data_IF_098387869844
#
_entry.id   IF_098387869844
#
_cell.length_a   1.000
_cell.length_b   1.000
_cell.length_c   1.000
_cell.angle_alpha   90.00
_cell.angle_beta   90.00
_cell.angle_gamma   90.00
#
_symmetry.space_group_name_H-M   'P 1'
#
loop_
_entity.id
_entity.type
_entity.pdbx_description
1 polymer ?
#
# COMPACT_ATOMS: atom_id res chain seq x y z
N UNK A 1 12.69 -23.37 -2.51
CA UNK A 1 14.19 -23.99 -3.84
C UNK A 1 14.43 -25.59 -2.69
N UNK A 2 14.28 -26.60 -3.73
CA UNK A 2 14.60 -27.75 -3.15
C UNK A 2 15.79 -28.21 -3.49
N UNK A 3 17.10 -27.02 -3.86
CA UNK A 3 18.02 -27.09 -4.45
C UNK A 3 19.26 -26.47 -2.50
N UNK A 4 19.89 -27.23 -2.08
CA UNK A 4 20.89 -27.06 -1.10
C UNK A 4 22.32 -26.60 -2.08
N UNK A 5 22.82 -25.14 -1.74
CA UNK A 5 23.72 -24.73 -2.59
C UNK A 5 24.88 -25.48 -1.96
N UNK A 6 25.45 -26.35 -2.96
CA UNK A 6 26.39 -27.09 -2.01
C UNK A 6 28.32 -26.97 -2.46
N UNK A 7 28.85 -26.22 -1.74
CA UNK A 7 29.95 -26.46 -1.62
C UNK A 7 30.33 -26.88 0.11
N UNK A 8 29.49 -27.26 0.72
CA UNK A 8 29.61 -27.88 1.91
C UNK A 8 30.00 -29.37 2.10
N UNK A 9 31.35 -29.99 2.87
CA UNK A 9 32.09 -30.95 2.29
C UNK A 9 31.25 -32.05 2.79
N UNK A 10 30.61 -32.00 3.90
CA UNK A 10 30.18 -32.67 4.85
C UNK A 10 28.36 -33.22 5.11
N UNK A 11 27.75 -32.43 3.62
CA UNK A 11 26.70 -32.54 3.24
C UNK A 11 26.38 -33.86 2.21
N UNK A 12 26.27 -35.14 2.35
CA UNK A 12 26.41 -36.14 1.33
C UNK A 12 25.12 -37.09 0.62
N UNK A 13 23.96 -36.57 2.03
CA UNK A 13 22.57 -37.21 1.80
C UNK A 13 21.81 -35.92 1.30
N UNK A 14 21.86 -35.83 -0.17
CA UNK A 14 20.99 -34.96 -0.85
C UNK A 14 19.46 -35.57 -0.93
N UNK A 15 18.30 -35.14 -1.00
CA UNK A 15 16.77 -35.76 -1.99
C UNK A 15 16.98 -35.04 -2.90
N UNK A 16 18.25 -35.30 -4.12
CA UNK A 16 17.65 -34.68 -5.22
C UNK A 16 16.44 -35.17 -6.13
N UNK A 17 15.48 -34.11 -6.66
CA UNK A 17 14.18 -34.63 -7.53
C UNK A 17 13.01 -35.59 -7.11
N UNK A 18 13.29 -35.82 -5.29
CA UNK A 18 12.80 -37.22 -4.67
C UNK A 18 11.25 -36.32 -4.34
N UNK A 19 11.44 -35.20 -4.22
CA UNK A 19 10.11 -35.18 -3.73
C UNK A 19 9.36 -32.89 -4.60
N UNK A 20 8.33 -33.17 -4.48
CA UNK A 20 8.04 -31.51 -4.82
C UNK A 20 7.34 -30.89 -3.15
N UNK A 21 7.63 -29.96 -2.97
CA UNK A 21 7.08 -29.03 -1.64
C UNK A 21 6.26 -28.11 -1.89
N UNK A 22 5.11 -28.28 -1.12
CA UNK A 22 4.09 -27.09 -0.97
C UNK A 22 4.41 -26.77 0.55
N UNK A 23 4.62 -25.33 0.04
CA UNK A 23 4.79 -24.49 1.58
C UNK A 23 3.85 -23.78 1.90
N UNK A 24 2.89 -23.98 2.79
CA UNK A 24 1.96 -22.93 3.06
C UNK A 24 2.23 -22.00 4.41
N UNK A 25 2.53 -20.93 4.05
CA UNK A 25 3.58 -19.20 3.97
C UNK A 25 2.54 -18.08 5.03
N UNK A 26 2.18 -18.30 5.76
CA UNK A 26 2.04 -16.72 6.21
C UNK A 26 3.21 -15.73 6.68
N UNK A 27 3.14 -14.16 5.92
CA UNK A 27 3.98 -13.51 6.13
C UNK A 27 3.19 -11.96 6.82
N UNK A 28 3.88 -11.84 7.45
CA UNK A 28 3.27 -10.56 9.06
C UNK A 28 4.16 -9.22 8.67
N UNK A 29 4.05 -8.09 8.43
CA UNK A 29 4.64 -6.70 8.83
C UNK A 29 4.04 -6.08 10.37
N UNK A 30 5.00 -5.94 11.14
CA UNK A 30 4.77 -5.26 12.27
C UNK A 30 5.86 -4.17 12.62
N UNK A 31 5.62 -2.84 13.29
CA UNK A 31 6.53 -1.92 13.44
C UNK A 31 7.14 -2.55 14.73
N UNK A 32 8.65 -1.90 14.91
CA UNK A 32 9.03 -2.86 15.15
C UNK A 32 9.30 -1.69 17.74
N UNK A 33 8.38 -0.78 16.92
CA UNK A 33 7.67 -0.30 18.57
C UNK A 33 6.92 -0.66 18.85
N UNK A 34 6.47 -1.67 18.33
CA UNK A 34 4.61 -1.96 19.16
C UNK A 34 3.13 -1.59 18.63
N UNK A 35 3.68 -0.43 17.92
CA UNK A 35 2.47 0.41 17.61
C UNK A 35 1.72 -0.31 16.54
N UNK A 36 -0.02 -0.20 16.59
CA UNK A 36 -0.33 -0.78 14.96
C UNK A 36 0.29 -0.45 14.07
N UNK A 37 0.52 -1.15 13.02
CA UNK A 37 0.95 -1.41 11.79
C UNK A 37 -0.57 -1.51 10.98
N UNK A 38 -0.32 0.28 10.31
CA UNK A 38 -1.13 0.92 9.28
C UNK A 38 -0.71 0.31 8.16
N UNK A 39 0.64 -0.05 7.72
CA UNK A 39 1.23 -0.68 6.14
C UNK A 39 0.19 -1.98 5.58
N UNK A 40 0.19 -2.05 4.56
CA UNK A 40 -0.53 -3.39 3.50
C UNK A 40 0.58 -3.63 3.05
N UNK A 41 0.64 -4.53 2.99
CA UNK A 41 1.82 -5.83 2.76
C UNK A 41 1.45 -6.11 1.72
N UNK A 42 2.88 -5.86 0.21
CA UNK A 42 2.51 -6.11 -0.69
C UNK A 42 3.54 -6.98 -1.46
N UNK A 43 3.23 -8.03 -1.94
CA UNK A 43 4.25 -9.55 -2.62
C UNK A 43 4.54 -9.23 -3.99
N UNK A 44 5.78 -9.36 -4.76
CA UNK A 44 5.95 -9.69 -5.91
C UNK A 44 6.18 -11.13 -6.24
N UNK A 45 5.83 -12.08 -6.07
CA UNK A 45 5.93 -13.53 -6.43
C UNK A 45 5.91 -13.41 -8.42
N UNK A 46 7.60 -14.13 -8.46
CA UNK A 46 8.35 -14.14 -9.81
C UNK A 46 8.78 -15.13 -10.37
N UNK A 47 9.01 -15.56 -11.95
CA UNK A 47 10.18 -16.83 -11.93
C UNK A 47 8.77 -18.24 -11.97
N UNK A 48 7.56 -18.12 -11.66
CA UNK A 48 6.84 -19.24 -11.69
C UNK A 48 6.38 -19.49 -13.30
N UNK A 49 7.66 -20.62 -13.47
CA UNK A 49 8.19 -20.74 -14.83
C UNK A 49 8.45 -22.55 -15.13
N UNK A 50 8.33 -23.17 -14.26
CA UNK A 50 8.86 -24.61 -14.34
C UNK A 50 7.68 -25.77 -13.75
N UNK A 51 7.36 -26.19 -15.69
CA UNK A 51 6.51 -27.50 -16.28
C UNK A 51 6.93 -28.48 -15.25
N UNK A 52 6.78 -29.25 -14.26
CA UNK A 52 7.64 -30.79 -13.82
C UNK A 52 7.09 -31.68 -15.15
N UNK A 53 7.96 -32.64 -15.34
CA UNK A 53 8.49 -33.53 -16.01
C UNK A 53 8.19 -34.93 -14.94
N UNK A 54 7.59 -34.96 -14.03
CA UNK A 54 7.42 -35.95 -12.77
C UNK A 54 5.94 -35.83 -12.04
N UNK A 55 5.28 -35.04 -12.67
CA UNK A 55 3.69 -34.63 -12.12
C UNK A 55 3.67 -33.47 -10.78
N UNK A 56 4.23 -32.62 -11.04
CA UNK A 56 4.02 -31.67 -9.99
C UNK A 56 4.81 -30.42 -10.36
N UNK A 57 3.75 -29.13 -10.98
CA UNK A 57 4.38 -28.30 -11.22
C UNK A 57 4.57 -26.94 -10.28
N UNK A 58 5.44 -26.06 -10.85
CA UNK A 58 5.89 -24.96 -10.07
C UNK A 58 4.50 -24.17 -10.03
N UNK A 59 3.88 -23.84 -8.18
CA UNK A 59 2.94 -22.74 -8.13
C UNK A 59 2.77 -22.19 -7.40
N UNK A 60 2.37 -20.81 -7.34
CA UNK A 60 1.82 -20.02 -6.22
C UNK A 60 0.56 -19.75 -6.08
N UNK A 61 -0.14 -20.17 -4.85
CA UNK A 61 -1.18 -19.50 -4.76
C UNK A 61 -1.49 -18.59 -3.38
N UNK A 62 -2.68 -17.96 -3.59
CA UNK A 62 -3.28 -16.58 -2.60
C UNK A 62 -4.26 -17.68 -1.78
N UNK A 63 -3.87 -17.62 -0.68
CA UNK A 63 -5.27 -18.12 0.43
C UNK A 63 -6.30 -17.56 0.96
N UNK A 64 -7.30 -17.51 0.14
CA UNK A 64 -8.48 -16.69 1.05
C UNK A 64 -8.84 -15.52 0.27
N UNK A 65 -8.31 -15.88 -1.15
CA UNK A 65 -7.82 -14.51 -1.70
C UNK A 65 -9.22 -13.49 -1.56
N UNK A 66 -10.44 -13.65 -1.77
CA UNK A 66 -11.45 -13.00 -2.42
C UNK A 66 -11.80 -11.99 -0.54
N UNK A 67 -11.15 -12.92 0.55
CA UNK A 67 -11.34 -12.31 1.66
C UNK A 67 -9.84 -11.75 1.97
N UNK A 68 -8.88 -11.92 2.01
CA UNK A 68 -7.49 -11.29 2.33
C UNK A 68 -7.21 -10.04 1.11
N UNK A 69 -7.28 -10.10 -0.36
CA UNK A 69 -6.62 -9.49 -1.17
C UNK A 69 -7.32 -8.42 -1.42
N UNK A 70 -6.64 -7.04 -1.78
CA UNK A 70 -7.24 -5.81 -2.07
C UNK A 70 -6.93 -5.74 -3.57
N UNK A 71 -6.00 -6.12 -4.32
CA UNK A 71 -5.42 -5.76 -5.42
C UNK A 71 -4.56 -7.48 -6.59
N UNK A 72 -4.65 -7.62 -6.93
CA UNK A 72 -3.64 -8.48 -7.87
C UNK A 72 -3.34 -7.48 -9.05
N UNK A 73 -2.02 -7.41 -9.65
CA UNK A 73 -1.86 -7.04 -11.40
C UNK A 73 -0.88 -7.38 -11.86
N UNK A 74 -1.29 -7.62 -12.84
CA UNK A 74 -0.66 -8.33 -13.68
C UNK A 74 -0.30 -7.58 -14.93
N UNK A 75 1.05 -7.95 -15.83
CA UNK A 75 1.39 -7.47 -17.22
C UNK A 75 0.47 -7.68 -18.27
N UNK A 76 -0.21 -7.28 -19.14
CA UNK A 76 -0.80 -7.64 -20.76
C UNK A 76 -0.13 -8.81 -21.09
N UNK A 77 1.43 -9.04 -21.17
CA UNK A 77 2.22 -10.20 -20.96
C UNK A 77 1.86 -11.57 -20.24
N UNK A 78 1.63 -11.64 -19.10
CA UNK A 78 1.35 -12.67 -18.23
C UNK A 78 0.90 -13.77 -18.90
N UNK A 79 1.61 -14.86 -18.75
CA UNK A 79 1.09 -16.08 -19.33
C UNK A 79 0.66 -17.23 -17.93
N UNK A 80 0.16 -16.84 -16.86
CA UNK A 80 0.19 -17.94 -16.75
C UNK A 80 -0.96 -18.26 -16.15
N UNK A 81 -1.19 -19.78 -16.00
CA UNK A 81 -3.17 -20.15 -16.03
C UNK A 81 -3.17 -20.11 -14.62
N UNK A 82 -4.45 -19.21 -14.29
CA UNK A 82 -5.11 -19.06 -13.04
C UNK A 82 -5.85 -20.32 -13.05
N UNK A 83 -6.21 -20.50 -11.53
CA UNK A 83 -6.80 -21.42 -11.27
C UNK A 83 -7.47 -21.11 -10.38
N UNK A 84 -9.21 -21.56 -9.85
CA UNK A 84 -9.38 -21.04 -8.73
C UNK A 84 -10.17 -22.65 -8.09
N UNK A 85 -9.84 -22.91 -7.05
CA UNK A 85 -10.44 -23.64 -6.02
C UNK A 85 -10.95 -23.27 -4.35
N UNK A 86 -11.84 -23.54 -4.25
CA UNK A 86 -12.82 -22.36 -3.16
C UNK A 86 -12.60 -21.04 -3.22
N UNK A 87 -11.88 -20.62 -2.19
CA UNK A 87 -11.31 -19.41 -1.60
C UNK A 87 -9.99 -19.41 -1.81
N UNK A 88 -9.07 -20.09 -2.74
CA UNK A 88 -7.96 -19.77 -3.48
C UNK A 88 -7.50 -19.76 -4.79
N UNK A 89 -6.81 -19.03 -5.25
CA UNK A 89 -5.85 -18.27 -7.09
C UNK A 89 -4.95 -19.14 -6.64
N UNK A 90 -4.92 -19.86 -7.75
CA UNK A 90 -3.37 -20.39 -7.87
C UNK A 90 -2.76 -20.24 -9.29
N UNK A 91 -1.60 -19.50 -9.71
CA UNK A 91 -0.87 -19.83 -10.63
C UNK A 91 0.17 -20.54 -11.05
N UNK A 92 -0.76 -21.32 -12.35
CA UNK A 92 0.14 -22.68 -12.67
C UNK A 92 1.32 -22.13 -13.89
N UNK A 93 2.36 -22.39 -14.69
CA UNK A 93 3.42 -22.00 -15.60
C UNK A 93 2.88 -22.75 -16.84
N UNK A 94 3.50 -21.54 -17.77
CA UNK A 94 3.11 -22.32 -18.93
C UNK A 94 4.77 -22.67 -19.86
N UNK A 95 5.78 -21.76 -19.15
CA UNK A 95 7.10 -22.03 -20.24
C UNK A 95 7.63 -21.76 -19.40
N UNK A 96 9.32 -22.30 -19.71
CA UNK A 96 10.59 -21.31 -18.86
C UNK A 96 10.53 -19.80 -19.26
N UNK A 97 11.11 -18.98 -18.58
CA UNK A 97 11.01 -18.12 -18.64
C UNK A 97 12.76 -17.54 -18.36
N UNK A 98 13.40 -16.48 -19.09
CA UNK A 98 14.57 -16.12 -18.50
C UNK A 98 14.74 -14.36 -18.42
N UNK A 99 15.11 -14.06 -16.99
CA UNK A 99 15.83 -12.83 -17.06
C UNK A 99 14.69 -11.71 -16.42
N UNK A 100 14.92 -10.73 -15.85
CA UNK A 100 14.25 -10.03 -15.18
C UNK A 100 12.85 -9.89 -15.59
N UNK A 101 12.48 -9.32 -16.54
CA UNK A 101 11.58 -9.14 -17.53
C UNK A 101 10.77 -10.20 -18.13
N UNK A 102 11.16 -11.45 -18.39
CA UNK A 102 10.52 -12.33 -18.48
C UNK A 102 9.78 -12.99 -17.18
N UNK A 103 10.86 -12.85 -16.20
CA UNK A 103 10.03 -13.54 -14.81
C UNK A 103 9.09 -13.03 -14.39
N UNK A 104 9.87 -11.62 -14.20
CA UNK A 104 8.51 -10.43 -13.57
C UNK A 104 6.96 -10.31 -14.42
N UNK A 105 7.58 -10.34 -15.62
CA UNK A 105 5.56 -9.94 -16.47
C UNK A 105 5.04 -10.73 -17.02
N UNK A 106 5.93 -12.19 -17.55
CA UNK A 106 5.39 -13.45 -17.87
C UNK A 106 4.88 -14.10 -17.02
N UNK A 107 5.73 -14.61 -16.22
CA UNK A 107 6.06 -15.44 -15.51
C UNK A 107 5.61 -14.81 -13.34
N UNK A 108 5.04 -13.61 -13.87
CA UNK A 108 5.17 -13.00 -12.55
C UNK A 108 3.72 -12.29 -12.47
N UNK A 109 3.46 -11.73 -10.93
CA UNK A 109 2.61 -10.60 -10.56
C UNK A 109 3.06 -10.00 -9.48
N UNK A 110 1.73 -8.30 -9.34
CA UNK A 110 2.49 -7.92 -7.97
C UNK A 110 0.94 -8.14 -7.24
N UNK A 111 1.02 -8.48 -5.96
CA UNK A 111 -0.29 -8.41 -5.25
C UNK A 111 -0.35 -7.56 -4.14
N UNK A 112 -1.37 -7.01 -3.50
CA UNK A 112 -1.49 -5.98 -2.66
C UNK A 112 -2.55 -6.84 -1.23
N UNK A 113 -2.29 -7.02 0.04
CA UNK A 113 -3.03 -7.41 1.41
C UNK A 113 -3.90 -6.52 1.47
N UNK A 114 -5.42 -6.41 1.63
CA UNK A 114 -6.17 -5.25 2.65
C UNK A 114 -5.78 -5.16 4.13
N UNK A 115 -4.28 -6.14 4.31
CA UNK A 115 -4.40 -5.74 5.66
C UNK A 115 -2.49 -5.60 5.31
N UNK A 116 -1.36 -5.71 6.49
CA UNK A 116 -0.03 -5.74 6.99
C UNK A 116 0.29 -7.59 7.02
N UNK A 117 -0.87 -8.29 6.76
CA UNK A 117 -0.22 -9.86 6.89
C UNK A 117 -1.24 -10.49 5.20
N UNK A 118 -0.38 -11.84 4.78
CA UNK A 118 -0.62 -12.92 3.76
C UNK A 118 -0.41 -14.05 4.06
N UNK A 119 -1.13 -14.66 3.22
CA UNK A 119 -1.13 -16.29 3.46
C UNK A 119 -1.15 -16.58 2.02
N UNK A 120 -0.23 -17.49 1.71
CA UNK A 120 -0.12 -17.85 0.38
C UNK A 120 0.79 -19.65 0.59
N UNK A 121 0.46 -19.85 -0.51
CA UNK A 121 1.22 -21.46 -1.06
C UNK A 121 2.33 -21.65 -1.87
N UNK A 122 3.00 -22.06 -2.14
CA UNK A 122 4.27 -22.36 -3.48
C UNK A 122 4.86 -23.62 -3.00
N UNK A 123 4.03 -24.04 -4.69
CA UNK A 123 4.65 -25.70 -4.34
C UNK A 123 6.06 -25.46 -5.89
N UNK A 124 6.90 -26.06 -5.36
CA UNK A 124 8.07 -26.37 -6.50
C UNK A 124 7.88 -27.72 -7.04
N UNK A 125 8.39 -27.68 -8.32
CA UNK A 125 8.40 -29.00 -9.01
C UNK A 125 10.00 -29.34 -8.94
N UNK A 126 10.13 -30.83 -8.59
CA UNK A 126 11.25 -31.58 -8.16
C UNK A 126 12.77 -30.35 -8.06
N UNK A 127 12.84 -29.56 -8.97
CA UNK A 127 14.15 -28.83 -8.99
C UNK A 127 13.34 -27.49 -9.48
N UNK A 128 12.81 -26.60 -8.38
CA UNK A 128 12.27 -25.44 -8.67
C UNK A 128 11.85 -24.38 -7.51
N UNK A 129 11.56 -23.49 -7.60
CA UNK A 129 10.90 -23.13 -6.41
C UNK A 129 11.18 -21.48 -6.66
N UNK A 130 9.26 -20.33 -6.47
CA UNK A 130 9.11 -19.26 -6.89
C UNK A 130 10.05 -18.22 -6.07
N UNK A 131 10.58 -17.04 -6.97
CA UNK A 131 10.94 -16.14 -5.78
C UNK A 131 9.88 -15.02 -5.54
N UNK A 132 9.83 -14.55 -4.55
CA UNK A 132 8.98 -13.49 -3.90
C UNK A 132 9.90 -12.26 -3.38
N UNK A 133 9.74 -11.48 -3.37
CA UNK A 133 10.03 -10.06 -1.86
C UNK A 133 8.42 -9.46 -1.78
N UNK A 134 8.66 -9.24 -0.10
CA UNK A 134 7.69 -8.24 0.14
C UNK A 134 8.27 -6.73 0.53
N UNK A 135 7.02 -6.01 0.09
CA UNK A 135 7.00 -4.87 0.24
C UNK A 135 5.94 -4.13 1.19
N UNK A 136 5.93 -2.94 0.43
CA UNK A 136 4.70 -1.32 0.78
C UNK A 136 4.54 -0.89 0.06
N UNK A 137 3.47 -0.40 -0.16
CA UNK A 137 3.27 0.72 -1.09
C UNK A 137 3.88 2.11 -0.22
N UNK A 138 4.28 3.28 -0.66
CA UNK A 138 5.26 4.26 0.20
C UNK A 138 4.34 5.72 -0.20
N UNK A 139 4.08 6.52 0.13
CA UNK A 139 3.87 7.25 0.22
C UNK A 139 4.93 8.50 0.03
N UNK A 140 5.51 8.62 -0.86
CA UNK A 140 6.39 9.45 -1.38
C UNK A 140 6.45 10.53 -2.12
N UNK A 141 6.85 12.01 -1.64
CA UNK A 141 7.66 12.31 0.00
C UNK A 141 6.37 12.33 0.49
N UNK A 142 6.18 12.27 1.89
CA UNK A 142 5.61 12.26 2.97
C UNK A 142 4.76 13.37 3.24
N UNK A 143 3.35 13.57 3.13
CA UNK A 143 2.84 14.50 3.75
C UNK A 143 3.32 15.55 4.29
N UNK A 144 3.58 17.13 3.86
CA UNK A 144 4.08 17.88 4.65
C UNK A 144 2.94 19.03 5.73
N UNK A 145 2.46 19.34 6.50
CA UNK A 145 1.95 20.11 7.15
C UNK A 145 2.43 21.33 7.62
N UNK A 146 2.24 22.83 7.41
CA UNK A 146 2.58 24.00 7.76
C UNK A 146 1.44 24.63 8.80
N UNK A 147 1.97 25.72 9.79
CA UNK A 147 0.78 26.56 10.38
C UNK A 147 1.57 28.12 10.39
N UNK A 148 0.19 28.79 10.66
CA UNK A 148 0.75 29.95 10.31
C UNK A 148 -0.80 30.53 11.13
N UNK A 149 -0.48 31.58 12.61
CA UNK A 149 0.96 31.77 12.62
C UNK A 149 1.58 30.71 13.40
N UNK A 150 2.77 30.49 13.96
CA UNK A 150 3.29 29.19 14.85
C UNK A 150 2.83 29.32 15.90
N UNK A 151 2.97 30.81 16.43
CA UNK A 151 2.46 31.23 18.10
C UNK A 151 1.28 32.35 17.58
N UNK A 152 0.00 32.33 18.72
CA UNK A 152 -0.41 33.22 19.46
C UNK A 152 -1.03 33.11 20.42
N UNK A 153 -1.51 34.32 20.77
CA UNK A 153 -2.02 34.65 22.57
C UNK A 153 -3.02 33.51 22.60
N UNK A 154 -3.07 33.13 23.96
CA UNK A 154 -3.83 32.01 24.29
C UNK A 154 -4.87 33.02 24.28
N UNK A 155 -6.13 33.63 23.72
CA UNK A 155 -7.13 34.07 23.75
C UNK A 155 -8.43 33.91 22.78
N UNK A 156 -9.31 33.67 22.80
CA UNK A 156 -10.43 33.15 22.13
C UNK A 156 -10.54 34.16 20.66
N UNK A 157 -10.72 33.80 19.43
CA UNK A 157 -10.86 34.71 18.24
C UNK A 157 -9.63 34.62 17.84
N UNK A 158 -8.12 34.00 18.01
CA UNK A 158 -6.74 34.03 17.44
C UNK A 158 -7.63 33.04 16.24
N UNK A 159 -7.14 33.63 14.63
CA UNK A 159 -7.01 32.55 13.63
C UNK A 159 -6.10 32.11 13.41
N UNK A 160 -5.80 30.44 13.54
CA UNK A 160 -4.88 29.57 13.11
C UNK A 160 -4.82 29.23 11.93
N UNK A 161 -3.60 28.74 10.97
CA UNK A 161 -4.36 28.46 9.56
C UNK A 161 -3.40 27.16 9.21
N UNK A 162 -3.76 25.82 9.11
CA UNK A 162 -2.86 25.06 8.63
C UNK A 162 -2.92 24.88 7.44
N UNK A 163 -1.57 24.29 6.74
CA UNK A 163 -1.72 24.27 5.30
C UNK A 163 -1.14 22.79 5.40
N UNK A 164 -1.75 21.58 4.47
CA UNK A 164 -1.14 20.51 4.49
C UNK A 164 -0.57 20.41 2.78
N UNK A 165 0.09 19.33 2.65
CA UNK A 165 1.00 19.17 1.19
C UNK A 165 0.49 18.03 0.99
N UNK A 166 0.28 16.87 0.12
CA UNK A 166 -0.01 15.91 -0.19
C UNK A 166 0.44 15.29 -2.00
N UNK A 167 1.32 14.47 -1.67
CA UNK A 167 1.49 14.57 -3.17
C UNK A 167 0.98 12.90 -3.99
N UNK A 168 0.16 12.51 -4.96
CA UNK A 168 -0.66 11.92 -5.18
C UNK A 168 0.23 10.72 -5.70
N UNK A 169 0.03 9.43 -5.07
CA UNK A 169 1.48 8.25 -5.65
C UNK A 169 1.32 8.45 -7.00
N UNK A 170 2.50 7.65 -7.70
CA UNK A 170 2.30 7.56 -9.12
C UNK A 170 1.94 5.51 -9.60
N UNK A 171 0.67 5.66 -10.00
CA UNK A 171 0.29 4.76 -10.43
C UNK A 171 1.62 3.57 -11.53
N UNK A 172 1.69 2.68 -10.81
CA UNK A 172 2.85 1.73 -11.54
C UNK A 172 3.68 2.25 -11.00
N UNK A 173 4.07 2.63 -10.55
CA UNK A 173 5.64 2.99 -9.98
C UNK A 173 5.59 3.41 -8.36
N UNK A 174 4.65 3.82 -7.09
CA UNK A 174 4.82 4.15 -6.04
C UNK A 174 3.52 3.54 -5.35
N UNK A 175 2.57 3.04 -6.07
CA UNK A 175 1.45 1.57 -6.06
C UNK A 175 1.28 0.54 -7.23
N UNK A 176 1.46 -0.04 -6.88
CA UNK A 176 1.11 -1.88 -8.00
C UNK A 176 0.25 -1.28 -8.73
N UNK A 177 -1.19 -0.49 -8.19
CA UNK A 177 -2.00 -0.62 -9.51
C UNK A 177 -2.92 0.81 -8.80
N UNK A 178 -4.12 1.10 -9.38
CA UNK A 178 -5.09 2.10 -9.62
C UNK A 178 -5.39 2.28 -8.07
N UNK A 179 -5.45 4.35 -7.86
CA UNK A 179 -5.49 4.49 -6.49
C UNK A 179 -7.29 4.56 -6.39
N UNK A 180 -7.89 3.88 -5.64
CA UNK A 180 -9.53 3.97 -5.75
C UNK A 180 -9.64 4.62 -4.77
N UNK A 181 -9.84 5.15 -3.84
CA UNK A 181 -10.00 6.57 -3.01
C UNK A 181 -8.45 7.41 -2.38
N UNK A 182 -8.72 7.96 -2.23
CA UNK A 182 -7.75 8.95 -1.54
C UNK A 182 -8.52 10.44 -0.56
N UNK A 183 -8.31 10.15 0.68
CA UNK A 183 -9.15 11.24 1.42
C UNK A 183 -7.70 11.83 2.77
N UNK A 184 -7.80 12.91 3.10
CA UNK A 184 -6.95 13.51 3.73
C UNK A 184 -7.95 14.35 5.21
N UNK A 185 -7.07 13.58 6.43
CA UNK A 185 -7.56 13.98 7.85
C UNK A 185 -6.95 14.51 8.66
N UNK A 186 -7.49 15.37 9.26
CA UNK A 186 -7.07 16.55 10.30
C UNK A 186 -8.19 16.13 11.52
N UNK A 187 -7.81 16.24 12.21
CA UNK A 187 -8.40 16.20 13.71
C UNK A 187 -7.57 17.31 14.54
N UNK A 188 -8.68 18.33 14.45
CA UNK A 188 -7.76 19.85 15.44
C UNK A 188 -7.89 19.66 17.37
N UNK A 189 -7.30 20.33 18.00
CA UNK A 189 -7.44 20.01 19.23
C UNK A 189 -8.74 20.93 19.46
N UNK A 190 -9.92 20.27 21.02
CA UNK A 190 -10.75 20.97 21.35
C UNK A 190 -10.69 22.44 21.20
N UNK A 191 -9.46 22.85 21.62
CA UNK A 191 -9.31 24.30 21.48
C UNK A 191 -9.72 25.50 20.41
N UNK A 192 -9.51 24.63 19.11
CA UNK A 192 -9.77 25.13 17.70
C UNK A 192 -11.26 25.15 17.59
N UNK A 193 -12.15 26.27 16.96
CA UNK A 193 -13.07 26.13 15.77
C UNK A 193 -12.86 26.18 14.27
N UNK A 194 -13.06 24.79 13.83
CA UNK A 194 -13.08 24.37 12.27
C UNK A 194 -14.09 25.68 11.99
N UNK A 195 -12.94 26.69 10.88
CA UNK A 195 -14.30 27.81 10.01
C UNK A 195 -14.46 27.15 8.19
N UNK A 196 -13.57 26.71 7.95
CA UNK A 196 -13.64 26.51 6.73
C UNK A 196 -12.00 25.66 5.74
N UNK A 197 -11.97 25.19 4.98
CA UNK A 197 -11.12 25.21 4.12
C UNK A 197 -11.09 25.43 2.93
N UNK A 198 -9.89 25.49 2.15
CA UNK A 198 -10.08 25.11 0.12
C UNK A 198 -9.01 24.57 -0.13
N UNK A 199 -9.16 23.91 -1.04
CA UNK A 199 -8.39 22.56 -1.47
C UNK A 199 -7.92 23.03 -3.12
N UNK A 200 -6.77 22.86 -3.46
CA UNK A 200 -6.26 23.32 -4.43
C UNK A 200 -5.05 21.71 -5.30
N UNK A 201 -5.29 21.60 -6.62
CA UNK A 201 -4.12 20.65 -7.19
C UNK A 201 -3.77 21.31 -8.07
N UNK A 202 -2.02 21.05 -8.05
CA UNK A 202 -1.16 21.72 -8.90
C UNK A 202 -1.00 22.95 -9.32
N UNK A 203 -1.97 23.78 -8.09
CA UNK A 203 -1.84 25.51 -8.24
C UNK A 203 -3.22 25.88 -8.45
N UNK A 204 -3.85 24.75 -8.89
CA UNK A 204 -5.36 24.70 -9.41
C UNK A 204 -6.33 24.63 -8.62
N UNK A 205 -7.31 25.96 -7.97
CA UNK A 205 -8.22 25.99 -6.53
C UNK A 205 -9.42 24.84 -7.27
N UNK A 206 -9.50 23.46 -6.38
CA UNK A 206 -10.86 22.55 -6.44
C UNK A 206 -11.90 23.19 -5.85
N UNK A 207 -13.56 22.72 -6.95
CA UNK A 207 -14.37 23.01 -6.28
C UNK A 207 -15.02 22.11 -5.33
N UNK A 208 -15.60 22.22 -4.45
CA UNK A 208 -16.16 21.27 -3.59
C UNK A 208 -17.53 20.57 -4.43
N UNK A 209 -17.76 19.36 -3.96
CA UNK A 209 -19.27 18.74 -4.35
C UNK A 209 -18.86 17.89 -5.57
N UNK A 210 -17.86 18.85 -6.81
CA UNK A 210 -17.28 18.81 -7.71
C UNK A 210 -15.71 17.40 -7.87
N UNK A 211 -14.92 18.23 -7.34
CA UNK A 211 -13.85 17.47 -6.78
C UNK A 211 -13.57 16.73 -6.13
N UNK A 212 -13.69 17.14 -4.94
CA UNK A 212 -14.10 16.66 -3.63
C UNK A 212 -15.47 17.01 -2.75
N UNK A 213 -15.08 15.74 -1.88
CA UNK A 213 -16.32 16.55 -0.26
C UNK A 213 -15.80 16.60 1.01
N UNK A 214 -16.04 17.19 1.53
CA UNK A 214 -16.12 17.86 2.91
C UNK A 214 -16.73 16.83 4.14
N UNK A 215 -16.44 15.84 5.19
CA UNK A 215 -17.19 15.94 6.07
C UNK A 215 -16.90 16.30 7.47
N UNK A 216 -17.60 16.51 8.61
CA UNK A 216 -16.70 17.60 9.63
C UNK A 216 -17.30 16.42 10.75
N UNK A 217 -16.81 15.74 11.82
CA UNK A 217 -17.22 15.12 12.98
C UNK A 217 -16.76 15.60 14.10
N UNK A 218 -17.13 16.42 14.64
CA UNK A 218 -16.89 16.94 16.00
C UNK A 218 -15.46 17.72 15.66
N UNK A 219 -13.95 17.59 16.09
CA UNK A 219 -12.97 18.22 15.69
C UNK A 219 -12.55 17.20 14.42
N UNK A 220 -12.42 16.38 14.03
CA UNK A 220 -12.18 15.40 12.78
C UNK A 220 -12.73 16.03 11.28
N UNK A 221 -12.15 16.60 11.07
CA UNK A 221 -12.38 16.95 9.11
C UNK A 221 -11.78 16.31 8.45
N UNK A 222 -12.37 15.32 7.26
CA UNK A 222 -12.14 14.46 6.41
C UNK A 222 -12.64 15.36 4.47
N UNK A 223 -11.76 15.03 3.83
CA UNK A 223 -11.62 15.92 2.53
C UNK A 223 -11.46 14.30 1.98
N UNK A 224 -12.33 13.91 1.54
CA UNK A 224 -12.19 12.74 0.05
C UNK A 224 -12.19 13.40 -1.12
N UNK A 225 -10.97 13.14 -2.14
CA UNK A 225 -11.14 13.72 -3.26
C UNK A 225 -11.17 12.39 -4.11
N UNK A 226 -12.33 13.18 -5.29
CA UNK A 226 -13.00 12.38 -6.30
C UNK A 226 -12.37 11.65 -6.97
N UNK A 227 -12.65 10.51 -7.92
CA UNK A 227 -12.10 9.44 -8.68
C UNK A 227 -11.42 10.16 -10.00
N UNK A 228 -11.85 11.14 -10.79
CA UNK A 228 -11.81 11.90 -11.89
C UNK A 228 -10.15 12.18 -11.81
N UNK A 229 -9.80 12.75 -10.66
CA UNK A 229 -8.19 13.46 -10.15
C UNK A 229 -7.49 11.91 -10.07
N UNK A 230 -7.78 10.59 -9.60
CA UNK A 230 -7.17 9.99 -8.96
C UNK A 230 -6.53 8.79 -10.27
N UNK A 231 -6.07 9.51 -10.94
CA UNK A 231 -5.60 9.40 -12.61
C UNK A 231 -4.24 9.03 -12.74
N UNK A 232 -3.55 7.98 -13.59
CA UNK A 232 -2.14 8.07 -13.77
C UNK A 232 -1.59 9.07 -13.76
N UNK A 233 -2.12 9.95 -15.54
CA UNK A 233 -1.39 11.48 -15.70
C UNK A 233 -1.45 12.27 -14.73
N UNK A 234 -2.26 12.35 -13.38
CA UNK A 234 -2.29 13.23 -12.32
C UNK A 234 -0.92 12.69 -11.20
N UNK A 235 -0.48 11.63 -11.77
CA UNK A 235 0.28 10.80 -10.52
C UNK A 235 1.78 11.94 -10.53
N UNK A 236 2.39 12.36 -8.73
CA UNK A 236 3.22 12.61 -8.43
C UNK A 236 2.64 14.69 -8.55
N UNK A 237 1.59 15.01 -9.16
CA UNK A 237 1.17 16.26 -8.30
C UNK A 237 0.50 16.57 -7.15
N UNK A 238 0.42 17.37 -6.87
CA UNK A 238 -0.09 17.75 -5.61
C UNK A 238 -0.87 18.40 -5.11
N UNK A 239 -2.09 17.83 -4.02
CA UNK A 239 -3.18 18.28 -3.20
C UNK A 239 -2.17 19.16 -2.28
N UNK A 240 -3.18 20.67 -2.28
CA UNK A 240 -2.84 21.75 -0.97
C UNK A 240 -3.79 21.87 -0.42
N UNK A 241 -4.03 21.84 1.02
CA UNK A 241 -5.35 22.01 1.92
C UNK A 241 -4.96 22.88 2.78
N UNK A 242 -5.50 24.21 2.53
CA UNK A 242 -5.63 25.34 3.96
C UNK A 242 -7.07 24.79 4.59
N UNK A 243 -6.62 24.82 5.84
CA UNK A 243 -7.20 24.98 7.13
C UNK A 243 -7.80 26.00 7.25
N UNK A 244 -8.63 26.52 8.01
CA UNK A 244 -8.85 28.07 8.64
C UNK A 244 -9.58 27.51 10.24
N UNK A 245 -9.06 28.03 11.10
CA UNK A 245 -9.82 27.32 12.36
C UNK A 245 -9.25 28.92 13.33
N UNK A 246 -10.20 28.62 14.46
CA UNK A 246 -10.21 29.85 15.16
C UNK A 246 -10.11 29.29 16.68
N UNK A 247 -9.20 30.15 17.57
CA UNK A 247 -9.48 29.89 18.92
C UNK A 247 -10.98 29.89 19.95
N UNK A 248 -10.85 29.11 20.55
CA UNK A 248 -12.15 29.38 21.42
C UNK A 248 -11.70 29.30 22.67
N UNK A 249 -13.10 29.63 23.61
CA UNK A 249 -12.74 30.07 25.27
C UNK A 249 -11.97 28.95 26.21
N UNK A 250 -11.81 28.06 25.47
CA UNK A 250 -10.68 27.03 26.02
C UNK A 250 -9.08 27.05 25.98
N UNK A 251 -9.13 28.09 25.11
CA UNK A 251 -7.73 28.29 25.12
C UNK A 251 -6.95 28.85 26.40
N UNK A 252 -7.75 29.87 26.92
CA UNK A 252 -8.11 31.11 27.81
C UNK A 252 -7.74 30.22 29.24
N UNK A 253 -7.63 28.77 29.77
CA UNK A 253 -7.29 27.90 30.66
C UNK A 253 -6.92 27.00 30.33
N UNK A 254 -5.98 26.59 29.06
CA UNK A 254 -4.73 26.15 28.48
C UNK A 254 -3.93 26.83 27.98
N UNK A 255 -2.81 27.22 27.88
CA UNK A 255 -2.15 27.35 26.86
C UNK A 255 -0.80 26.83 26.38
N UNK A 256 -1.22 25.60 27.34
CA UNK A 256 0.22 24.25 26.37
C UNK A 256 0.04 24.31 25.08
N UNK A 257 0.91 24.04 24.13
CA UNK A 257 1.37 24.00 22.90
C UNK A 257 -0.38 23.22 22.15
N UNK A 258 -0.59 23.63 21.21
CA UNK A 258 -1.37 23.34 20.37
C UNK A 258 -0.72 21.90 19.01
N UNK A 259 -0.62 20.77 19.18
CA UNK A 259 -0.28 20.02 18.34
C UNK A 259 -1.13 19.64 17.27
N UNK A 260 -0.60 19.78 16.05
CA UNK A 260 -1.65 19.21 15.01
C UNK A 260 -1.35 17.90 14.19
N UNK A 261 -1.54 17.20 13.49
CA UNK A 261 -1.29 16.34 12.35
C UNK A 261 -1.89 16.03 11.49
N UNK A 262 -1.65 15.57 10.27
CA UNK A 262 -2.23 15.16 8.97
C UNK A 262 -2.24 13.62 9.06
N UNK A 263 -3.08 13.02 8.36
CA UNK A 263 -2.89 11.52 7.79
C UNK A 263 -4.03 11.47 6.49
#
# INVERSE_FOLDING_TARGET
MDYIDVNHPSYTADMFRSYAISANVTVELKYTDGTPCDLKLVMQPSDIDVVGDTGANETFSLINANSTIDSIVMNNRNILVESTSGNNITWNPVRGTSGPDQEKNLAGFAVKSKSNSMTFESTSAATSGSLFGVYTEAITPAPVKAVDPEQAPAKAGETITYTGTFTLPRQGIDTIGKIKSMSMVDTFDERLDFQSLTVSFDGQTLTEGTDYTVSVDGQKVTVDIKDHLLTKANGGKKFVITYKTVTNSKVETDGSNIDNELT
#
